data_IF_458267096984
#
_entry.id   IF_458267096984
#
_cell.length_a   1.000
_cell.length_b   1.000
_cell.length_c   1.000
_cell.angle_alpha   90.00
_cell.angle_beta   90.00
_cell.angle_gamma   90.00
#
_symmetry.space_group_name_H-M   'P 1'
#
loop_
_entity.id
_entity.type
_entity.pdbx_description
1 polymer ?
#
# COMPACT_ATOMS: atom_id res chain seq x y z
N UNK A 1 6.35 -12.66 61.69
CA UNK A 1 6.56 -13.36 60.47
C UNK A 1 6.50 -13.87 59.72
N UNK A 2 5.06 -14.23 59.54
CA UNK A 2 3.74 -14.43 58.34
C UNK A 2 4.53 -13.37 56.66
N UNK A 3 4.06 -11.95 57.42
CA UNK A 3 3.72 -11.37 56.33
C UNK A 3 5.47 -10.63 55.77
N UNK A 4 6.62 -10.86 56.15
CA UNK A 4 7.92 -11.17 55.42
C UNK A 4 7.68 -12.09 54.54
N UNK A 5 7.35 -13.14 54.72
CA UNK A 5 7.08 -14.59 54.00
C UNK A 5 5.89 -14.54 52.94
N UNK A 6 5.27 -13.63 53.11
CA UNK A 6 4.39 -13.16 51.90
C UNK A 6 4.60 -12.41 51.03
N UNK A 7 5.31 -11.20 51.38
CA UNK A 7 6.25 -10.04 50.58
C UNK A 7 7.03 -11.08 49.84
N UNK A 8 7.92 -11.96 50.14
CA UNK A 8 9.12 -12.67 49.19
C UNK A 8 8.36 -13.96 48.46
N UNK A 9 7.25 -14.23 48.64
CA UNK A 9 6.38 -15.11 47.60
C UNK A 9 5.64 -14.07 46.87
N UNK A 10 5.28 -12.85 47.51
CA UNK A 10 4.98 -12.23 46.15
C UNK A 10 5.99 -11.71 44.88
N UNK A 11 7.11 -11.30 45.79
CA UNK A 11 7.66 -10.82 44.74
C UNK A 11 8.47 -12.18 43.68
N UNK A 12 8.36 -13.23 44.12
CA UNK A 12 8.85 -14.28 43.01
C UNK A 12 8.01 -14.45 42.56
N UNK A 13 6.52 -14.26 42.61
CA UNK A 13 5.31 -14.36 41.80
C UNK A 13 5.06 -13.51 40.35
N UNK A 14 5.67 -12.31 40.83
CA UNK A 14 5.60 -11.27 39.80
C UNK A 14 7.28 -11.33 38.93
N UNK A 15 8.50 -11.96 39.62
CA UNK A 15 9.46 -12.31 38.81
C UNK A 15 8.77 -13.28 37.41
N UNK A 16 8.52 -14.33 38.41
CA UNK A 16 7.95 -15.45 37.32
C UNK A 16 6.94 -15.21 36.69
N UNK A 17 5.75 -13.99 36.74
CA UNK A 17 4.62 -13.84 35.72
C UNK A 17 5.23 -12.61 35.00
N UNK A 18 6.55 -12.07 34.90
CA UNK A 18 7.37 -11.19 34.37
C UNK A 18 8.20 -12.00 33.55
N UNK A 19 8.81 -12.63 33.87
CA UNK A 19 9.29 -13.83 32.95
C UNK A 19 8.67 -14.41 32.04
N UNK A 20 7.30 -15.02 32.77
CA UNK A 20 6.68 -15.79 31.58
C UNK A 20 6.02 -14.68 30.42
N UNK A 21 6.31 -13.35 30.65
CA UNK A 21 5.19 -12.34 29.56
C UNK A 21 6.27 -11.92 28.35
N UNK A 22 7.50 -11.72 29.16
CA UNK A 22 8.53 -11.83 28.47
C UNK A 22 9.02 -12.86 27.50
N UNK A 23 8.73 -14.02 27.96
CA UNK A 23 9.04 -15.05 26.95
C UNK A 23 8.03 -15.23 25.87
N UNK A 24 6.51 -15.10 26.16
CA UNK A 24 5.35 -15.38 25.59
C UNK A 24 5.44 -14.17 24.22
N UNK A 25 5.61 -12.46 24.89
CA UNK A 25 6.17 -11.59 23.86
C UNK A 25 7.38 -12.31 22.85
N UNK A 26 8.47 -13.18 23.42
CA UNK A 26 9.35 -13.14 22.57
C UNK A 26 9.04 -14.07 21.47
N UNK A 27 8.70 -15.25 21.79
CA UNK A 27 8.09 -16.48 21.37
C UNK A 27 6.66 -15.52 20.12
N UNK A 28 5.80 -14.99 20.47
CA UNK A 28 4.81 -14.32 19.49
C UNK A 28 5.78 -13.29 18.60
N UNK A 29 6.87 -12.87 18.99
CA UNK A 29 7.93 -11.67 17.93
C UNK A 29 8.65 -12.47 17.31
N UNK A 30 8.72 -13.68 17.49
CA UNK A 30 9.94 -14.48 16.70
C UNK A 30 8.68 -15.15 16.12
N UNK A 31 7.90 -16.09 16.01
CA UNK A 31 7.01 -16.36 15.22
C UNK A 31 6.30 -15.45 14.28
N UNK A 32 6.24 -13.84 14.37
CA UNK A 32 5.76 -13.16 13.34
C UNK A 32 7.19 -12.69 12.68
N UNK A 33 8.06 -12.73 12.86
CA UNK A 33 9.30 -12.41 12.01
C UNK A 33 9.61 -13.86 10.81
N UNK A 34 9.35 -15.06 11.45
CA UNK A 34 9.22 -16.15 10.43
C UNK A 34 8.11 -16.28 9.85
N UNK A 35 6.81 -15.69 10.48
CA UNK A 35 5.64 -15.53 9.26
C UNK A 35 6.26 -14.37 8.07
N UNK A 36 6.84 -13.43 8.54
CA UNK A 36 7.06 -12.15 7.74
C UNK A 36 7.86 -12.92 6.79
N UNK A 37 9.10 -13.35 7.31
CA UNK A 37 10.19 -13.91 6.12
C UNK A 37 9.78 -15.18 5.16
N UNK A 38 9.23 -16.02 5.70
CA UNK A 38 8.42 -16.95 5.26
C UNK A 38 7.28 -16.22 3.83
N UNK A 39 6.71 -15.35 4.35
CA UNK A 39 5.57 -14.80 3.29
C UNK A 39 6.78 -13.80 2.21
N UNK A 40 7.80 -13.19 2.65
CA UNK A 40 8.77 -12.78 1.41
C UNK A 40 9.25 -13.26 1.10
N UNK A 41 10.05 -14.29 1.20
CA UNK A 41 10.54 -15.69 0.25
C UNK A 41 9.40 -16.28 -0.73
N UNK A 42 8.32 -16.73 -0.36
CA UNK A 42 7.77 -16.96 -0.79
C UNK A 42 7.12 -15.95 -2.18
N UNK A 43 6.82 -14.89 -1.47
CA UNK A 43 6.65 -13.84 -2.78
C UNK A 43 7.58 -13.18 -3.73
N UNK A 44 9.10 -13.52 -3.06
CA UNK A 44 10.22 -13.79 -4.11
C UNK A 44 10.01 -14.43 -4.94
N UNK A 45 10.25 -15.99 -4.31
CA UNK A 45 10.23 -16.72 -5.38
C UNK A 45 8.60 -16.99 -6.49
N UNK A 46 7.98 -16.00 -5.96
CA UNK A 46 6.61 -16.05 -7.27
C UNK A 46 7.05 -15.18 -8.20
N UNK A 47 7.48 -13.84 -7.73
CA UNK A 47 7.49 -12.56 -8.58
C UNK A 47 9.27 -12.60 -9.15
N UNK A 48 9.73 -13.81 -9.26
CA UNK A 48 11.63 -14.32 -9.90
C UNK A 48 11.04 -14.09 -11.43
N UNK A 49 9.92 -14.66 -11.87
CA UNK A 49 9.94 -14.52 -13.56
C UNK A 49 9.61 -12.51 -14.18
N UNK A 50 9.45 -11.59 -12.81
CA UNK A 50 9.31 -11.01 -13.43
C UNK A 50 10.39 -9.88 -13.48
N UNK A 51 10.80 -9.46 -14.53
CA UNK A 51 11.84 -8.24 -14.67
C UNK A 51 11.88 -7.39 -13.72
N UNK A 52 13.21 -7.62 -13.03
CA UNK A 52 13.53 -6.33 -12.12
C UNK A 52 14.33 -5.47 -12.58
N UNK A 53 14.67 -4.24 -11.89
CA UNK A 53 15.87 -3.19 -11.89
C UNK A 53 16.99 -4.14 -11.39
N UNK A 54 18.15 -3.70 -11.47
CA UNK A 54 19.50 -4.53 -10.88
C UNK A 54 19.21 -3.04 -9.57
N UNK A 55 20.36 -3.66 -8.48
CA UNK A 55 20.70 -2.95 -7.53
C UNK A 55 19.59 -2.98 -6.04
N UNK A 56 18.74 -3.96 -5.86
CA UNK A 56 17.36 -4.49 -4.91
C UNK A 56 18.64 -4.91 -4.19
N UNK A 57 18.55 -4.02 -2.58
CA UNK A 57 18.90 -4.49 -1.26
C UNK A 57 18.37 -5.53 -0.60
N UNK A 58 18.76 -6.23 -0.17
CA UNK A 58 17.80 -7.42 1.18
C UNK A 58 17.13 -6.12 1.94
N UNK A 59 16.06 -6.63 2.09
CA UNK A 59 15.09 -6.16 2.50
C UNK A 59 14.02 -4.84 2.41
N UNK A 60 15.28 -3.70 2.00
CA UNK A 60 14.89 -2.57 1.47
C UNK A 60 14.03 -2.54 0.31
N UNK A 61 14.80 -3.51 -0.45
CA UNK A 61 14.41 -3.47 -2.19
C UNK A 61 15.36 -2.32 -2.92
N UNK A 62 14.64 -1.39 -3.48
CA UNK A 62 15.32 -0.29 -4.05
C UNK A 62 14.25 0.79 -3.72
N UNK A 63 14.09 0.88 -2.56
CA UNK A 63 13.67 2.19 -2.10
C UNK A 63 14.78 3.14 -1.72
N UNK A 64 15.78 3.02 -1.43
CA UNK A 64 17.40 3.42 -1.34
C UNK A 64 17.42 4.08 -2.83
N UNK A 65 17.41 3.94 -3.83
CA UNK A 65 17.52 4.23 -5.04
C UNK A 65 16.65 5.12 -5.52
N UNK A 66 15.29 5.34 -4.98
CA UNK A 66 14.05 5.95 -5.29
C UNK A 66 15.00 7.22 -5.05
N UNK A 67 14.88 8.60 -5.93
CA UNK A 67 14.60 10.18 -5.59
C UNK A 67 13.35 10.58 -4.87
N UNK A 68 13.83 11.40 -3.24
CA UNK A 68 12.96 11.95 -2.69
C UNK A 68 11.73 12.85 -3.02
N UNK A 69 12.61 13.37 -4.01
CA UNK A 69 11.62 14.57 -4.52
C UNK A 69 10.83 14.25 -5.76
N UNK A 70 9.16 14.85 -5.38
CA UNK A 70 8.23 14.32 -6.59
C UNK A 70 8.53 14.51 -7.52
N UNK A 71 9.03 15.62 -8.54
CA UNK A 71 9.89 15.59 -9.22
C UNK A 71 10.51 14.70 -10.04
N UNK A 72 11.61 14.45 -9.14
CA UNK A 72 12.85 14.21 -9.70
C UNK A 72 12.48 12.14 -9.39
N UNK A 73 11.09 12.29 -8.69
CA UNK A 73 11.00 10.68 -8.54
C UNK A 73 9.95 10.26 -9.66
N UNK A 74 9.29 11.27 -10.76
CA UNK A 74 8.40 11.25 -11.36
C UNK A 74 9.47 10.79 -12.76
N UNK A 75 10.45 11.83 -12.98
CA UNK A 75 11.34 11.69 -14.09
C UNK A 75 12.16 10.56 -14.13
N UNK A 76 12.81 10.16 -12.82
CA UNK A 76 13.46 8.83 -12.59
C UNK A 76 12.59 7.33 -13.02
N UNK A 77 11.51 7.37 -12.46
CA UNK A 77 10.41 6.97 -13.02
C UNK A 77 10.09 6.78 -14.64
N UNK A 78 9.79 8.27 -15.15
CA UNK A 78 9.89 8.12 -16.95
C UNK A 78 11.27 7.33 -17.53
N UNK A 79 11.97 7.95 -16.99
CA UNK A 79 13.67 7.13 -17.25
C UNK A 79 13.52 5.37 -16.87
N UNK A 80 13.10 5.18 -15.95
CA UNK A 80 13.46 3.61 -15.82
C UNK A 80 12.64 3.07 -17.59
N UNK A 81 11.11 3.89 -17.77
CA UNK A 81 10.02 2.61 -18.29
C UNK A 81 10.50 2.95 -19.72
N UNK A 82 11.21 3.89 -19.65
CA UNK A 82 11.99 4.58 -21.29
C UNK A 82 13.31 3.50 -21.53
N UNK A 83 14.44 3.55 -21.14
CA UNK A 83 15.48 2.35 -20.94
C UNK A 83 14.72 1.12 -20.88
N UNK A 84 13.53 0.93 -20.28
CA UNK A 84 13.25 -0.64 -20.21
C UNK A 84 12.05 -0.95 -21.00
N UNK A 85 11.55 -0.46 -22.34
CA UNK A 85 10.86 -0.03 -23.17
C UNK A 85 10.23 -1.43 -24.19
N UNK A 86 11.60 -2.22 -23.68
CA UNK A 86 11.66 -3.90 -24.24
C UNK A 86 10.86 -4.98 -23.95
N UNK A 87 10.70 -4.43 -22.66
CA UNK A 87 10.35 -5.41 -21.82
C UNK A 87 8.93 -5.20 -21.80
N UNK A 88 7.75 -6.32 -21.34
CA UNK A 88 6.20 -5.74 -20.94
C UNK A 88 6.12 -5.18 -20.00
N UNK A 89 7.07 -5.21 -19.06
CA UNK A 89 6.51 -4.14 -17.51
C UNK A 89 8.25 -4.42 -16.59
N UNK A 90 7.99 -3.77 -15.57
CA UNK A 90 9.10 -3.91 -14.90
C UNK A 90 8.67 -4.14 -13.50
N UNK A 91 9.17 -4.70 -12.46
CA UNK A 91 8.94 -4.63 -11.27
C UNK A 91 10.14 -4.14 -9.92
N UNK A 92 9.83 -3.43 -9.40
CA UNK A 92 10.75 -2.93 -8.41
C UNK A 92 10.37 -3.30 -6.63
N UNK A 93 11.18 -3.65 -6.05
CA UNK A 93 10.64 -4.17 -4.93
C UNK A 93 10.79 -3.11 -3.59
N UNK A 94 9.46 -2.56 -2.79
CA UNK A 94 9.97 -1.42 -2.05
C UNK A 94 9.90 -2.24 -0.53
N UNK A 95 10.86 -2.27 0.40
CA UNK A 95 10.74 -3.32 1.08
C UNK A 95 10.58 -4.40 0.50
N UNK A 96 9.31 -5.29 1.78
CA UNK A 96 9.35 -6.20 1.12
C UNK A 96 7.71 -6.67 0.23
N UNK A 97 7.52 -5.34 -0.33
CA UNK A 97 6.50 -4.97 -1.39
C UNK A 97 6.80 -5.03 -2.67
N UNK A 98 6.60 -5.90 -3.56
CA UNK A 98 6.94 -6.02 -5.10
C UNK A 98 5.76 -5.05 -5.69
N UNK A 99 6.16 -3.72 -6.27
CA UNK A 99 5.22 -3.36 -7.42
C UNK A 99 5.75 -3.00 -8.59
N UNK A 100 4.60 -3.28 -9.32
CA UNK A 100 4.88 -3.60 -10.90
C UNK A 100 4.36 -2.15 -12.20
N UNK A 101 4.87 -2.14 -12.38
CA UNK A 101 5.07 -1.11 -13.35
C UNK A 101 4.40 -1.27 -14.84
N UNK A 102 3.30 -1.06 -15.13
CA UNK A 102 2.56 -1.34 -16.55
C UNK A 102 2.99 -0.15 -17.29
N UNK A 103 3.23 -0.05 -18.23
CA UNK A 103 3.87 0.97 -19.46
C UNK A 103 3.75 0.90 -21.01
N UNK A 104 3.71 -0.36 -21.12
CA UNK A 104 2.96 -1.34 -22.82
C UNK A 104 1.78 -1.02 -22.24
N UNK A 105 0.77 -0.09 -23.78
CA UNK A 105 -0.42 0.32 -23.49
C UNK A 105 -1.25 -1.43 -23.50
N UNK A 106 -0.44 -2.24 -24.28
CA UNK A 106 -1.79 -3.47 -24.34
C UNK A 106 -1.43 -4.30 -22.76
N UNK A 107 -0.57 -4.55 -22.28
CA UNK A 107 -0.90 -4.31 -20.67
C UNK A 107 -1.16 -3.77 -19.60
N UNK A 108 -1.51 -2.50 -20.05
CA UNK A 108 -2.52 -1.36 -19.10
C UNK A 108 -3.68 -1.41 -19.30
N UNK A 109 -4.04 -1.82 -21.02
CA UNK A 109 -5.39 -1.99 -21.25
C UNK A 109 -6.20 -3.28 -20.68
N UNK A 110 -5.64 -4.62 -20.55
CA UNK A 110 -6.29 -5.54 -19.79
C UNK A 110 -6.40 -5.10 -18.33
N UNK A 111 -5.68 -4.57 -17.60
CA UNK A 111 -5.83 -3.81 -16.18
C UNK A 111 -7.04 -3.04 -16.50
N UNK A 112 -7.23 -2.09 -17.58
CA UNK A 112 -8.01 -1.24 -17.07
C UNK A 112 -9.72 -1.07 -17.79
N UNK A 113 -9.64 -2.03 -18.27
CA UNK A 113 -10.95 -2.57 -19.37
C UNK A 113 -11.38 -3.37 -17.66
N UNK A 114 -10.52 -4.54 -17.12
CA UNK A 114 -10.71 -5.32 -16.32
C UNK A 114 -12.14 -4.80 -15.14
N UNK A 115 -13.30 -6.08 -15.25
CA UNK A 115 -14.59 -5.42 -14.47
C UNK A 115 -14.33 -6.59 -13.15
N UNK A 116 -13.19 -7.45 -12.93
CA UNK A 116 -12.73 -7.97 -12.05
C UNK A 116 -11.69 -7.68 -11.06
N UNK A 117 -10.35 -6.72 -11.44
CA UNK A 117 -9.55 -6.02 -11.06
C UNK A 117 -9.70 -4.65 -10.51
N UNK A 118 -10.94 -4.91 -10.33
CA UNK A 118 -11.32 -3.26 -9.61
C UNK A 118 -10.82 -2.64 -7.87
N UNK A 119 -9.94 -4.05 -7.23
CA UNK A 119 -9.85 -3.76 -5.96
C UNK A 119 -8.26 -2.86 -5.52
N UNK A 120 -8.79 -1.72 -4.92
CA UNK A 120 -7.93 -0.61 -4.32
C UNK A 120 -6.21 -1.19 -4.02
N UNK A 121 -5.24 -0.68 -4.39
CA UNK A 121 -4.00 -1.33 -3.53
C UNK A 121 -3.75 -0.60 -1.75
N UNK A 122 -2.94 -1.55 -1.34
CA UNK A 122 -3.43 -1.45 0.21
C UNK A 122 -2.99 0.30 0.77
N UNK A 123 -2.20 1.07 -0.34
CA UNK A 123 -2.17 2.39 -0.59
C UNK A 123 -3.32 3.49 0.02
N UNK A 124 -4.26 2.69 -0.33
CA UNK A 124 -5.93 3.86 -0.29
C UNK A 124 -6.10 3.63 1.43
N UNK A 125 -5.59 2.79 1.83
CA UNK A 125 -5.88 2.68 3.26
C UNK A 125 -5.63 3.65 3.88
N UNK A 126 -4.46 4.39 3.76
CA UNK A 126 -3.94 5.68 4.15
C UNK A 126 -5.27 6.56 4.00
N UNK A 127 -6.17 6.92 3.18
CA UNK A 127 -7.59 7.78 3.03
C UNK A 127 -8.74 7.37 3.42
N UNK A 128 -8.59 6.50 4.09
CA UNK A 128 -10.29 5.71 4.64
C UNK A 128 -10.16 6.52 6.21
N UNK A 129 -9.06 6.61 7.20
CA UNK A 129 -9.78 7.47 8.41
C UNK A 129 -10.30 8.89 8.06
N UNK A 130 -10.00 9.69 6.66
CA UNK A 130 -10.32 10.54 6.36
C UNK A 130 -11.52 10.68 5.79
N UNK A 131 -11.78 9.66 4.19
CA UNK A 131 -13.11 9.56 3.16
C UNK A 131 -13.85 8.56 3.87
N UNK A 132 -13.75 7.95 4.97
CA UNK A 132 -14.18 6.35 5.15
C UNK A 132 -14.12 5.59 3.97
N UNK A 133 -14.98 4.60 3.77
CA UNK A 133 -15.23 3.86 2.68
C UNK A 133 -15.98 4.52 1.70
N UNK A 134 -15.71 5.15 0.83
CA UNK A 134 -16.01 5.78 0.30
C UNK A 134 -15.84 5.08 -1.32
N UNK A 135 -16.26 6.66 -2.37
CA UNK A 135 -16.25 5.98 -3.97
C UNK A 135 -14.77 6.44 -4.33
N UNK A 136 -13.93 6.78 -4.11
CA UNK A 136 -12.51 6.19 -3.75
C UNK A 136 -11.58 5.18 -3.36
N UNK A 137 -11.99 5.16 -2.18
CA UNK A 137 -11.55 3.57 -1.43
C UNK A 137 -12.49 2.60 -1.25
N UNK A 138 -13.82 2.27 -1.98
CA UNK A 138 -14.25 0.65 -1.89
C UNK A 138 -14.04 0.15 -3.11
N UNK A 139 -14.57 -0.95 -2.85
CA UNK A 139 -13.82 -2.11 -4.72
C UNK A 139 -15.71 -2.40 -4.62
N UNK A 140 -15.51 -3.01 -5.80
CA UNK A 140 -16.62 -4.22 -5.93
C UNK A 140 -17.68 -3.61 -6.49
N UNK A 141 -19.05 -4.71 -5.49
CA UNK A 141 -20.89 -3.86 -5.99
C UNK A 141 -20.73 -2.17 -5.54
N UNK A 142 -19.70 -2.27 -4.43
CA UNK A 142 -20.28 -1.01 -3.38
C UNK A 142 -19.61 0.05 -4.16
N UNK A 143 -18.47 0.45 -4.48
CA UNK A 143 -17.68 1.31 -5.70
C UNK A 143 -18.66 1.26 -7.13
N UNK A 144 -19.31 0.16 -7.48
CA UNK A 144 -20.00 0.05 -9.42
C UNK A 144 -21.86 1.03 -8.49
N UNK A 145 -21.97 0.42 -7.44
CA UNK A 145 -23.22 1.52 -7.04
C UNK A 145 -23.20 2.76 -7.13
N UNK A 146 -21.58 3.19 -6.12
CA UNK A 146 -21.67 4.68 -5.76
C UNK A 146 -20.84 5.45 -6.92
N UNK A 147 -20.26 5.27 -7.98
CA UNK A 147 -19.93 5.61 -8.92
C UNK A 147 -21.29 5.45 -9.95
N UNK A 148 -21.76 4.99 -10.12
CA UNK A 148 -23.34 5.06 -10.58
C UNK A 148 -24.16 6.09 -10.14
N UNK A 149 -24.60 6.10 -9.25
CA UNK A 149 -25.03 7.62 -8.31
C UNK A 149 -24.60 8.65 -8.80
N UNK A 150 -23.12 9.02 -8.68
CA UNK A 150 -22.81 10.15 -8.86
C UNK A 150 -21.98 10.55 -10.63
N UNK A 151 -22.35 9.51 -11.38
CA UNK A 151 -21.59 9.87 -12.62
C UNK A 151 -22.54 10.77 -13.57
N UNK A 152 -23.78 10.95 -13.37
CA UNK A 152 -24.64 11.69 -13.72
C UNK A 152 -24.69 13.30 -13.09
N UNK A 153 -24.00 13.53 -12.14
CA UNK A 153 -23.48 14.81 -11.48
C UNK A 153 -22.57 15.53 -12.30
N UNK A 154 -21.83 14.83 -13.25
CA UNK A 154 -21.02 15.07 -14.10
C UNK A 154 -21.09 15.60 -15.34
N UNK A 155 -22.52 15.15 -15.90
CA UNK A 155 -22.90 15.61 -17.16
C UNK A 155 -22.80 16.71 -17.85
N UNK A 156 -22.71 16.86 -18.90
CA UNK A 156 -22.28 18.08 -19.26
C UNK A 156 -23.44 19.32 -19.30
N UNK A 157 -24.69 18.75 -19.28
CA UNK A 157 -25.74 19.73 -18.96
C UNK A 157 -25.61 20.38 -17.37
N UNK A 158 -25.57 19.38 -16.42
CA UNK A 158 -25.03 20.01 -15.07
C UNK A 158 -24.00 20.38 -14.91
N UNK A 159 -22.96 20.32 -15.52
CA UNK A 159 -21.33 21.22 -15.77
C UNK A 159 -21.85 22.33 -16.05
N UNK A 160 -22.29 22.92 -16.85
CA UNK A 160 -22.96 23.96 -17.80
C UNK A 160 -23.41 24.96 -16.56
N UNK A 161 -24.77 24.31 -16.06
CA UNK A 161 -25.21 25.34 -14.75
C UNK A 161 -24.04 26.20 -13.81
N UNK A 162 -23.26 24.65 -13.55
CA UNK A 162 -22.12 25.47 -12.63
C UNK A 162 -20.93 26.07 -13.09
N UNK A 163 -21.16 26.95 -14.47
CA UNK A 163 -20.27 27.74 -15.14
C UNK A 163 -20.17 28.97 -14.78
N UNK A 164 -21.52 29.36 -14.57
CA UNK A 164 -22.24 30.86 -13.64
C UNK A 164 -20.93 31.16 -12.43
N UNK A 165 -21.79 30.23 -11.67
CA UNK A 165 -20.90 29.82 -10.32
C UNK A 165 -19.47 30.17 -10.69
N UNK A 166 -18.98 29.10 -11.09
CA UNK A 166 -17.47 29.02 -11.10
C UNK A 166 -16.24 29.93 -11.43
N UNK A 167 -17.43 31.18 -12.52
CA UNK A 167 -16.37 32.14 -12.81
C UNK A 167 -17.11 33.37 -12.24
N UNK A 168 -17.81 33.27 -11.19
CA UNK A 168 -18.42 34.14 -10.27
C UNK A 168 -17.03 34.02 -8.90
N UNK A 169 -16.82 32.67 -8.77
CA UNK A 169 -16.07 32.46 -7.79
C UNK A 169 -13.85 33.08 -8.24
N UNK A 170 -14.43 32.38 -9.36
CA UNK A 170 -12.87 32.98 -9.95
C UNK A 170 -12.98 34.31 -9.97
N UNK A 171 -13.39 35.30 -10.20
CA UNK A 171 -13.22 36.94 -9.97
C UNK A 171 -13.10 37.26 -8.85
N UNK A 172 -13.40 36.19 -8.04
CA UNK A 172 -12.28 36.96 -6.11
C UNK A 172 -11.28 36.24 -5.50
N UNK A 173 -11.71 35.24 -6.35
CA UNK A 173 -9.76 34.22 -6.12
C UNK A 173 -8.79 35.02 -6.53
#
# INVERSE_FOLDING_TARGET
MLALWLLSVGQKLLLWGGLCAVSLAGAILTLNLLRMAASYAWTWQRMRAVPTLEGAYPFLGHALLLKPDARDFFQQMIQYTEEHRHLPLLKLWLGPIPVVFLYNAENVEVILTSSKHIDKSYMYKFLEPWLGLGLLTSTGNKWRSRRKMLTPTFHFTILEDFLDVLNEQANIL
#
